data_IF_810635508154
#
_entry.id   IF_810635508154
#
_cell.length_a   1.000
_cell.length_b   1.000
_cell.length_c   1.000
_cell.angle_alpha   90.00
_cell.angle_beta   90.00
_cell.angle_gamma   90.00
#
_symmetry.space_group_name_H-M   'P 1'
#
loop_
_entity.id
_entity.type
_entity.pdbx_description
1 polymer ?
#
# COMPACT_ATOMS: atom_id res chain seq x y z
N UNK A 1 -0.70 -5.15 18.41
CA UNK A 1 0.01 -6.42 18.11
C UNK A 1 -0.28 -6.72 17.07
N UNK A 2 -1.49 -7.46 16.78
CA UNK A 2 -2.14 -7.41 15.05
C UNK A 2 -1.25 -6.82 14.28
N UNK A 3 -1.42 -4.69 14.31
CA UNK A 3 -1.47 -4.37 13.50
C UNK A 3 0.03 -4.50 12.56
N UNK A 4 0.87 -4.65 14.10
CA UNK A 4 2.28 -4.42 13.43
C UNK A 4 2.99 -6.09 13.32
N UNK A 5 2.35 -7.25 13.40
CA UNK A 5 2.58 -8.66 13.51
C UNK A 5 2.15 -8.87 11.75
N UNK A 6 0.83 -7.86 11.17
CA UNK A 6 0.83 -8.46 10.07
C UNK A 6 1.91 -8.36 8.96
N UNK A 7 2.46 -9.31 8.33
CA UNK A 7 3.46 -9.15 7.44
C UNK A 7 3.18 -8.21 5.70
N UNK A 8 3.07 -7.23 5.91
CA UNK A 8 2.19 -6.61 4.81
C UNK A 8 2.16 -4.90 5.48
N UNK A 9 2.86 -4.02 4.50
CA UNK A 9 2.32 -2.43 5.67
C UNK A 9 1.31 -1.79 4.34
N UNK A 10 0.75 -1.54 5.73
CA UNK A 10 -0.29 -0.51 4.80
C UNK A 10 -0.16 1.06 5.37
N UNK A 11 -0.94 1.85 4.42
CA UNK A 11 -1.31 3.26 5.11
C UNK A 11 -2.70 3.07 4.65
N UNK A 12 -4.05 3.75 5.31
CA UNK A 12 -5.19 4.38 5.22
C UNK A 12 -5.27 5.48 4.92
N UNK A 13 -6.19 5.94 3.88
CA UNK A 13 -6.04 7.70 3.22
C UNK A 13 -7.91 7.97 3.79
N UNK A 14 -8.39 8.98 4.22
CA UNK A 14 -9.84 9.15 4.36
C UNK A 14 -10.42 9.87 3.40
N UNK A 15 -11.60 10.16 2.93
CA UNK A 15 -12.27 10.60 1.99
C UNK A 15 -11.95 12.01 1.28
N UNK A 16 -11.25 12.46 2.43
CA UNK A 16 -10.57 14.08 1.88
C UNK A 16 -9.29 13.88 1.60
N UNK A 17 -8.67 12.89 1.74
CA UNK A 17 -7.29 12.62 0.59
C UNK A 17 -6.28 12.88 1.39
N UNK A 18 -6.27 12.69 3.06
CA UNK A 18 -5.70 12.60 4.69
C UNK A 18 -5.44 11.02 4.49
N UNK A 19 -3.63 11.42 5.31
CA UNK A 19 -3.34 10.02 5.40
C UNK A 19 -4.02 9.56 6.72
N UNK A 20 -4.54 8.71 6.91
CA UNK A 20 -5.57 8.73 8.41
C UNK A 20 -4.67 7.58 9.59
N UNK A 21 -4.29 6.42 9.04
CA UNK A 21 -3.44 5.75 9.87
C UNK A 21 -2.50 4.74 8.89
N UNK A 22 -1.46 4.04 9.49
CA UNK A 22 -0.47 3.37 8.84
C UNK A 22 -0.26 1.96 10.15
N UNK A 23 0.68 0.71 9.70
CA UNK A 23 1.41 0.37 10.76
C UNK A 23 2.58 0.40 10.97
N UNK A 24 2.63 0.44 12.08
CA UNK A 24 4.67 0.88 12.31
C UNK A 24 5.01 -0.44 11.85
N UNK A 25 5.41 -1.05 10.84
CA UNK A 25 6.20 -2.54 10.85
C UNK A 25 7.65 -2.12 10.91
N UNK A 26 8.29 -2.88 11.20
CA UNK A 26 9.82 -2.56 11.54
C UNK A 26 10.58 -2.44 10.04
N UNK A 27 10.13 -3.08 9.50
CA UNK A 27 10.43 -3.28 8.10
C UNK A 27 9.98 -2.39 6.94
N UNK A 28 9.32 -1.17 7.28
CA UNK A 28 8.62 -0.80 6.01
C UNK A 28 9.73 -0.57 5.12
N UNK A 29 8.97 -1.14 3.63
CA UNK A 29 9.56 -0.37 2.61
C UNK A 29 9.31 1.46 2.64
N UNK A 30 8.20 2.01 2.48
CA UNK A 30 8.36 3.42 2.69
C UNK A 30 7.37 3.72 4.27
N UNK A 31 8.89 4.81 4.61
CA UNK A 31 8.45 4.92 5.69
C UNK A 31 7.59 6.19 6.13
N UNK A 32 6.94 6.23 6.73
CA UNK A 32 5.90 6.77 7.18
C UNK A 32 6.27 7.43 9.09
N UNK A 33 6.76 8.52 8.91
CA UNK A 33 6.98 9.28 10.65
C UNK A 33 5.38 9.52 11.33
N UNK A 34 5.27 9.28 12.24
CA UNK A 34 4.11 9.42 13.29
C UNK A 34 3.46 10.92 12.17
N UNK A 35 4.36 11.89 12.21
CA UNK A 35 3.82 13.45 11.97
C UNK A 35 2.93 13.37 10.45
N UNK A 36 3.21 12.20 9.69
CA UNK A 36 2.28 12.37 8.19
C UNK A 36 0.82 11.75 8.65
N UNK A 37 0.35 11.58 9.77
CA UNK A 37 -1.36 11.35 10.24
C UNK A 37 -1.70 12.76 10.14
N UNK A 38 -2.65 12.64 9.45
CA UNK A 38 -3.68 13.94 9.05
C UNK A 38 -3.05 15.29 7.47
N UNK A 39 -1.69 14.39 6.91
CA UNK A 39 -1.58 15.56 5.99
C UNK A 39 -2.20 14.83 4.64
N UNK A 40 -1.88 15.46 3.80
CA UNK A 40 -2.43 15.35 2.39
C UNK A 40 -1.67 14.20 2.01
N UNK A 41 -2.24 13.28 1.32
CA UNK A 41 -1.33 12.08 0.42
C UNK A 41 -0.72 13.37 -0.69
N UNK A 42 -0.57 14.33 -1.06
CA UNK A 42 0.07 14.65 -2.32
C UNK A 42 1.32 15.02 -1.60
N UNK A 43 1.46 15.49 -0.18
CA UNK A 43 2.74 15.69 1.07
C UNK A 43 3.25 14.08 1.34
N UNK A 44 2.84 13.19 1.03
CA UNK A 44 3.46 11.89 1.11
C UNK A 44 4.05 10.88 -0.24
N UNK A 45 3.90 11.72 -1.04
CA UNK A 45 4.35 11.00 -2.60
C UNK A 45 5.03 12.12 -3.40
N UNK A 46 6.28 10.96 -4.12
CA UNK A 46 6.81 12.00 -5.23
C UNK A 46 6.29 12.69 -6.20
N UNK A 47 6.59 13.37 -6.75
CA UNK A 47 5.85 14.12 -8.56
C UNK A 47 5.50 13.05 -9.26
N UNK A 48 6.17 11.96 -9.45
CA UNK A 48 6.43 10.95 -10.19
C UNK A 48 5.61 9.88 -10.35
N UNK A 49 4.69 9.87 -8.91
CA UNK A 49 3.91 9.25 -8.60
C UNK A 49 2.60 9.64 -8.37
N UNK A 50 2.67 11.01 -8.32
CA UNK A 50 1.54 11.56 -7.67
C UNK A 50 0.39 11.78 -8.65
N UNK A 51 0.12 12.20 -9.78
CA UNK A 51 -1.39 12.08 -11.17
C UNK A 51 -1.69 10.77 -11.11
N UNK A 52 -1.04 9.28 -11.28
CA UNK A 52 -1.71 8.75 -10.71
C UNK A 52 -2.24 8.25 -9.40
N UNK A 53 -1.90 8.55 -8.30
CA UNK A 53 -2.81 8.28 -7.14
C UNK A 53 -3.70 8.94 -7.10
N UNK A 54 -3.54 10.47 -7.57
CA UNK A 54 -4.61 11.19 -7.70
C UNK A 54 -5.60 10.52 -8.68
N UNK A 55 -5.43 10.03 -9.63
CA UNK A 55 -6.18 9.45 -10.63
C UNK A 55 -6.81 8.46 -9.88
N UNK A 56 -6.54 7.76 -9.18
CA UNK A 56 -6.93 6.61 -8.50
C UNK A 56 -8.10 7.24 -7.48
N UNK A 57 -7.44 7.56 -6.67
CA UNK A 57 -8.64 8.32 -5.71
C UNK A 57 -9.50 8.78 -6.21
N UNK A 58 -9.04 9.78 -7.38
CA UNK A 58 -10.69 10.69 -8.16
C UNK A 58 -11.70 9.31 -8.44
N UNK A 59 -11.20 8.58 -9.05
CA UNK A 59 -11.87 7.45 -10.13
C UNK A 59 -13.05 6.45 -8.52
N UNK A 60 -11.50 6.11 -7.78
CA UNK A 60 -12.51 5.38 -6.63
C UNK A 60 -13.90 6.30 -6.22
N UNK A 61 -13.56 7.66 -5.47
CA UNK A 61 -14.24 8.78 -5.33
C UNK A 61 -15.44 8.35 -6.18
N UNK A 62 -15.78 8.56 -7.93
CA UNK A 62 -16.79 8.85 -8.84
C UNK A 62 -17.61 7.51 -8.60
N UNK A 63 -16.85 6.42 -8.23
CA UNK A 63 -17.60 4.64 -7.72
C UNK A 63 -17.15 4.27 -9.50
N UNK A 64 -15.97 4.92 -10.20
CA UNK A 64 -15.32 4.01 -11.72
C UNK A 64 -14.35 2.86 -10.77
N UNK A 65 -14.02 3.22 -10.20
CA UNK A 65 -12.83 1.81 -9.93
C UNK A 65 -13.00 1.55 -8.42
N UNK A 66 -12.33 0.34 -7.81
CA UNK A 66 -12.71 -0.09 -6.73
C UNK A 66 -11.20 -0.82 -6.32
N UNK A 67 -10.04 -1.22 -7.35
CA UNK A 67 -9.06 -1.52 -7.19
C UNK A 67 -7.83 -1.15 -7.96
N UNK A 68 -6.82 -0.82 -7.50
CA UNK A 68 -5.71 -0.68 -8.44
C UNK A 68 -4.04 -1.15 -7.65
N UNK A 69 -3.63 -1.85 -9.01
CA UNK A 69 -2.69 -2.88 -8.70
C UNK A 69 -1.09 -2.43 -10.11
N UNK A 70 -0.08 -2.45 -9.09
CA UNK A 70 1.00 -1.85 -9.87
C UNK A 70 2.74 -2.55 -9.05
N UNK A 71 3.34 -2.49 -9.72
CA UNK A 71 4.81 -2.90 -9.13
C UNK A 71 5.59 -2.71 -9.97
N UNK A 72 7.02 -2.37 -8.67
CA UNK A 72 8.02 -1.92 -9.11
C UNK A 72 9.48 -2.71 -8.67
N UNK A 73 10.16 -1.99 -9.05
CA UNK A 73 11.73 -2.93 -8.56
C UNK A 73 12.02 -1.86 -7.92
N UNK A 74 13.07 -2.01 -6.46
CA UNK A 74 13.44 -1.36 -5.70
C UNK A 74 14.81 -1.87 -4.94
N UNK A 75 15.62 -1.40 -4.69
CA UNK A 75 17.03 -1.72 -4.28
C UNK A 75 17.35 -2.07 -2.90
N UNK A 76 16.43 -3.25 -2.25
CA UNK A 76 15.97 -3.30 -1.37
C UNK A 76 17.03 -4.83 -0.79
N UNK A 77 17.47 -5.18 -1.56
CA UNK A 77 18.68 -6.63 -1.18
C UNK A 77 19.46 -6.48 -0.50
N UNK A 78 20.20 -6.89 0.48
CA UNK A 78 21.36 -6.81 0.73
C UNK A 78 22.51 -6.12 0.30
N UNK A 79 22.79 -6.76 -0.83
CA UNK A 79 23.59 -5.99 -1.84
C UNK A 79 23.34 -5.13 -2.90
N UNK A 80 21.98 -4.22 -2.68
CA UNK A 80 21.41 -3.05 -3.54
C UNK A 80 20.57 -4.32 -4.71
N UNK A 81 20.57 -5.54 -4.73
CA UNK A 81 19.50 -6.26 -5.70
C UNK A 81 18.48 -5.34 -5.83
N UNK A 82 17.80 -5.42 -7.09
CA UNK A 82 16.55 -5.14 -7.16
C UNK A 82 15.29 -6.36 -6.37
N UNK A 83 14.33 -5.89 -5.85
CA UNK A 83 13.68 -6.51 -5.24
C UNK A 83 12.25 -6.03 -5.47
N UNK A 84 11.17 -7.02 -6.10
CA UNK A 84 9.88 -6.50 -6.77
C UNK A 84 8.89 -6.04 -5.24
N UNK A 85 8.39 -4.89 -5.42
CA UNK A 85 7.36 -4.42 -4.30
C UNK A 85 5.84 -4.51 -5.07
N UNK A 86 4.60 -5.24 -5.00
CA UNK A 86 3.38 -5.10 -5.36
C UNK A 86 2.64 -4.23 -4.50
N UNK A 87 2.05 -3.36 -5.31
CA UNK A 87 1.25 -1.95 -4.43
C UNK A 87 -0.18 -2.31 -4.83
N UNK A 88 -0.80 -2.24 -4.20
CA UNK A 88 -2.26 -2.16 -4.64
C UNK A 88 -3.22 -1.26 -3.23
N UNK A 89 -4.06 -0.38 -4.08
CA UNK A 89 -4.94 0.15 -3.55
C UNK A 89 -6.72 -0.12 -3.57
N UNK A 90 -7.50 -0.57 -2.61
CA UNK A 90 -8.34 -0.99 -2.36
C UNK A 90 -9.41 0.56 -2.20
N UNK A 91 -11.05 0.47 -2.56
CA UNK A 91 -11.75 1.86 -2.15
C UNK A 91 -12.31 1.00 -0.92
N UNK A 92 -12.27 1.98 0.09
CA UNK A 92 -12.97 1.73 1.56
C UNK A 92 -14.58 2.64 1.03
N UNK A 93 -15.88 1.53 1.46
CA UNK A 93 -16.84 1.70 1.39
C UNK A 93 -17.60 1.30 2.22
N UNK A 94 -18.73 2.24 2.82
CA UNK A 94 -20.12 1.30 3.97
C UNK A 94 -21.17 0.37 3.01
N UNK A 95 -21.57 0.08 3.61
CA UNK A 95 -22.67 -0.75 3.54
C UNK A 95 -23.52 -0.82 2.38
N UNK A 96 -24.10 1.02 2.07
CA UNK A 96 -24.67 1.22 1.23
C UNK A 96 -23.72 1.52 -0.43
N UNK A 97 -22.43 1.64 -0.30
CA UNK A 97 -21.59 1.80 -1.15
C UNK A 97 -20.86 3.29 -1.49
N UNK A 98 -21.00 3.77 -0.40
CA UNK A 98 -20.64 5.11 -0.02
C UNK A 98 -19.29 5.02 -0.02
N UNK A 99 -18.27 6.15 -0.17
CA UNK A 99 -16.76 5.70 -0.24
C UNK A 99 -16.41 6.70 0.65
N UNK A 100 -15.55 5.93 1.95
CA UNK A 100 -15.11 6.52 2.91
C UNK A 100 -13.79 6.67 2.78
N UNK A 101 -13.01 6.07 1.44
CA UNK A 101 -11.20 6.60 1.62
C UNK A 101 -11.01 5.14 0.97
N UNK A 102 -9.23 5.11 1.13
CA UNK A 102 -8.96 4.42 0.30
C UNK A 102 -7.97 3.32 0.97
N UNK A 103 -7.50 1.94 1.12
CA UNK A 103 -6.59 0.95 1.66
C UNK A 103 -5.59 0.87 1.00
N UNK A 104 -3.65 1.01 1.09
CA UNK A 104 -2.82 1.37 0.39
C UNK A 104 -2.01 0.06 0.98
N UNK A 105 -1.64 -1.12 0.12
CA UNK A 105 -1.34 -2.06 0.30
C UNK A 105 0.01 -2.42 -0.08
N UNK A 106 1.08 -2.47 0.64
CA UNK A 106 2.52 -2.52 0.09
C UNK A 106 3.11 -3.61 0.43
N UNK A 107 3.97 -4.72 -0.45
CA UNK A 107 4.88 -5.93 0.21
C UNK A 107 5.74 -6.09 -0.79
N UNK A 108 7.16 -6.69 -0.40
CA UNK A 108 8.50 -7.21 -1.44
C UNK A 108 7.89 -8.43 -1.60
N UNK A 109 7.08 -8.98 -2.72
CA UNK A 109 6.96 -10.14 -3.19
C UNK A 109 8.70 -11.25 -3.88
N UNK A 110 9.54 -10.51 -3.87
CA UNK A 110 10.43 -11.42 -3.97
C UNK A 110 10.82 -12.67 -3.47
N UNK A 111 10.35 -12.78 -2.28
CA UNK A 111 10.64 -14.51 -1.87
C UNK A 111 9.47 -15.27 -2.46
N UNK A 112 8.43 -14.71 -2.37
CA UNK A 112 6.97 -15.33 -2.83
C UNK A 112 6.99 -15.76 -4.68
N UNK A 113 7.55 -14.45 -5.60
CA UNK A 113 8.09 -15.27 -6.87
C UNK A 113 8.63 -16.51 -6.71
N UNK A 114 9.43 -16.82 -6.07
CA UNK A 114 10.61 -17.94 -5.89
C UNK A 114 9.80 -19.11 -5.62
N UNK A 115 8.16 -19.14 -5.03
CA UNK A 115 7.53 -19.90 -4.93
C UNK A 115 7.30 -20.88 -5.61
N UNK A 116 7.56 -22.44 -6.09
CA UNK A 116 7.04 -23.39 -6.85
C UNK A 116 6.62 -24.82 -6.04
N UNK A 117 5.41 -25.30 -6.87
CA UNK A 117 4.79 -26.54 -6.55
C UNK A 117 3.99 -26.39 -5.45
N UNK A 118 4.28 -27.23 -4.66
CA UNK A 118 3.31 -27.14 -3.25
C UNK A 118 4.39 -27.35 -2.14
N UNK A 119 3.83 -26.89 -1.09
CA UNK A 119 4.77 -27.02 0.55
C UNK A 119 3.25 -27.05 1.59
N UNK A 120 3.06 -28.53 1.85
CA UNK A 120 2.28 -28.55 2.85
C UNK A 120 2.10 -28.82 4.03
N UNK A 121 3.59 -29.20 4.52
CA UNK A 121 4.23 -29.69 5.60
C UNK A 121 5.21 -28.93 6.00
N UNK A 122 5.44 -28.48 7.71
CA UNK A 122 6.83 -27.75 7.87
C UNK A 122 8.15 -28.39 7.13
N UNK A 123 7.89 -29.96 7.23
CA UNK A 123 8.96 -30.73 6.89
C UNK A 123 8.28 -31.97 6.11
#
# INVERSE_FOLDING_TARGET
AVLETIPIEFSVIDKNEKVLAWNKHSTRIFKRPEAVVGRDVQNCHPKKSLDKVEQILKEMKAGKRQKARFYIDLPLGPKGEKEKVLIEYYALRDATGNYLGCLEVSQNIAEIQKLSGEKRLLD
#
